data_IF_879172874329
#
_entry.id   IF_879172874329
#
_cell.length_a   1.000
_cell.length_b   1.000
_cell.length_c   1.000
_cell.angle_alpha   90.00
_cell.angle_beta   90.00
_cell.angle_gamma   90.00
#
_symmetry.space_group_name_H-M   'P 1'
#
loop_
_entity.id
_entity.type
_entity.pdbx_description
1 polymer ?
#
# COMPACT_ATOMS: atom_id res chain seq x y z
N UNK A 1 3.82 -18.02 7.85
CA UNK A 1 3.23 -17.06 8.52
C UNK A 1 2.27 -16.61 7.63
N UNK A 2 1.15 -17.27 7.76
CA UNK A 2 -0.43 -17.32 7.05
C UNK A 2 -1.28 -16.21 7.68
N UNK A 3 -2.19 -15.64 7.15
CA UNK A 3 -2.83 -14.85 7.63
C UNK A 3 -3.39 -14.97 9.34
N UNK A 4 -2.50 -13.81 9.97
CA UNK A 4 -2.55 -13.77 11.26
C UNK A 4 -4.19 -13.22 11.96
N UNK A 5 -4.51 -13.77 12.79
CA UNK A 5 -5.97 -12.99 12.95
C UNK A 5 -5.95 -11.62 12.77
N UNK A 6 -4.82 -10.83 13.15
CA UNK A 6 -4.69 -9.82 13.28
C UNK A 6 -5.09 -9.07 11.86
N UNK A 7 -4.84 -9.96 10.98
CA UNK A 7 -4.69 -9.04 9.57
C UNK A 7 -6.71 -8.98 8.72
N UNK A 8 -7.39 -10.01 9.20
CA UNK A 8 -8.32 -10.53 8.75
C UNK A 8 -8.90 -9.37 9.80
N UNK A 9 -9.12 -8.98 11.27
CA UNK A 9 -9.50 -7.60 11.77
C UNK A 9 -9.20 -6.47 10.87
N UNK A 10 -7.88 -6.47 10.48
CA UNK A 10 -7.59 -5.82 10.10
C UNK A 10 -8.50 -4.78 8.70
N UNK A 11 -8.65 -5.85 8.09
CA UNK A 11 -9.53 -5.81 6.95
C UNK A 11 -11.07 -5.41 6.92
N UNK A 12 -11.74 -6.24 7.99
CA UNK A 12 -12.89 -6.08 8.66
C UNK A 12 -13.27 -4.52 8.76
N UNK A 13 -12.37 -3.75 10.06
CA UNK A 13 -11.98 -2.54 10.74
C UNK A 13 -11.80 -1.84 8.87
N UNK A 14 -11.06 -1.77 8.23
CA UNK A 14 -10.88 -1.15 6.55
C UNK A 14 -12.51 -1.03 5.83
N UNK A 15 -12.54 -2.07 5.84
CA UNK A 15 -14.20 -2.41 4.99
C UNK A 15 -15.53 -1.62 5.69
N UNK A 16 -15.36 -1.80 7.38
CA UNK A 16 -16.49 -0.99 7.69
C UNK A 16 -16.35 0.39 8.31
N UNK A 17 -15.17 0.86 7.88
CA UNK A 17 -14.83 2.23 7.80
C UNK A 17 -15.00 2.99 6.33
N UNK A 18 -14.82 2.33 5.46
CA UNK A 18 -15.17 2.70 4.00
C UNK A 18 -16.87 2.63 3.90
N UNK A 19 -17.23 1.71 4.26
CA UNK A 19 -18.58 1.66 3.97
C UNK A 19 -19.29 2.22 5.08
N UNK A 20 -18.99 2.80 6.58
CA UNK A 20 -19.18 3.97 7.13
C UNK A 20 -19.41 5.38 6.43
N UNK A 21 -17.94 5.58 6.01
CA UNK A 21 -17.75 7.11 5.10
C UNK A 21 -18.44 7.03 3.61
N UNK A 22 -19.00 5.65 3.23
CA UNK A 22 -19.67 5.66 1.79
C UNK A 22 -21.22 6.04 2.36
N UNK A 23 -21.75 5.67 3.03
CA UNK A 23 -22.96 5.90 3.75
C UNK A 23 -23.12 7.03 4.76
N UNK A 24 -22.23 7.64 4.92
CA UNK A 24 -22.65 9.05 5.55
C UNK A 24 -21.37 10.00 4.99
N UNK A 25 -21.58 10.53 3.63
CA UNK A 25 -20.96 11.40 3.09
C UNK A 25 -20.43 12.69 3.46
N UNK A 26 -21.76 13.02 4.29
CA UNK A 26 -21.07 14.36 5.15
C UNK A 26 -20.61 14.91 6.78
N UNK A 27 -20.16 13.39 7.19
CA UNK A 27 -19.46 13.76 8.52
C UNK A 27 -17.68 14.53 8.39
N UNK A 28 -17.53 15.01 9.39
CA UNK A 28 -16.37 16.14 9.53
C UNK A 28 -15.38 15.36 8.94
N UNK A 29 -15.16 14.39 8.78
CA UNK A 29 -13.63 13.14 8.43
C UNK A 29 -13.67 13.40 6.69
N UNK A 30 -15.34 13.28 5.58
CA UNK A 30 -15.12 13.13 4.68
C UNK A 30 -14.65 14.60 4.40
N UNK A 31 -15.46 15.68 5.08
CA UNK A 31 -14.98 17.43 5.11
C UNK A 31 -14.06 17.32 5.14
N UNK A 32 -13.24 17.18 5.69
CA UNK A 32 -11.72 17.39 5.62
C UNK A 32 -11.07 16.79 4.94
N UNK A 33 -11.20 15.64 4.49
CA UNK A 33 -10.54 14.79 3.14
C UNK A 33 -10.75 15.61 1.72
N UNK A 34 -12.34 16.03 1.96
CA UNK A 34 -12.48 16.83 0.04
C UNK A 34 -11.79 17.81 0.17
N UNK A 35 -11.15 18.87 1.20
CA UNK A 35 -9.94 19.62 0.91
C UNK A 35 -8.89 19.17 0.33
N UNK A 36 -8.58 19.76 -1.02
CA UNK A 36 -7.40 19.30 -1.40
C UNK A 36 -6.03 18.98 -0.56
N UNK A 37 -6.38 20.71 0.04
CA UNK A 37 -4.88 21.10 0.72
C UNK A 37 -4.58 20.17 1.95
N UNK A 38 -5.86 19.98 2.34
CA UNK A 38 -6.23 19.00 3.38
C UNK A 38 -5.98 17.00 3.20
N UNK A 39 -6.08 16.70 2.37
CA UNK A 39 -5.93 15.36 1.43
C UNK A 39 -4.37 15.08 1.27
N UNK A 40 -3.74 16.76 0.49
CA UNK A 40 -2.62 16.54 0.45
C UNK A 40 -1.39 16.75 1.48
N UNK A 41 -1.46 17.34 2.55
CA UNK A 41 -1.00 16.98 3.96
C UNK A 41 -0.96 16.07 4.49
N UNK A 42 -2.32 15.73 4.68
CA UNK A 42 -2.33 14.46 5.42
C UNK A 42 -1.91 13.14 4.30
N UNK A 43 -2.39 12.81 3.09
CA UNK A 43 -1.82 12.25 2.31
C UNK A 43 -0.26 11.57 1.82
N UNK A 44 0.23 12.88 1.91
CA UNK A 44 2.13 13.10 1.96
C UNK A 44 2.77 13.25 3.28
N UNK A 45 1.81 13.75 4.05
CA UNK A 45 2.65 14.64 5.51
C UNK A 45 2.51 12.87 6.44
N UNK A 46 1.48 12.51 6.69
CA UNK A 46 1.50 11.35 7.44
C UNK A 46 2.31 10.36 7.21
N UNK A 47 2.67 9.83 5.48
CA UNK A 47 3.69 8.88 5.35
C UNK A 47 5.10 8.81 5.72
N UNK A 48 5.26 10.57 5.66
CA UNK A 48 6.38 10.94 5.80
C UNK A 48 7.30 11.08 7.28
N UNK A 49 6.26 11.56 8.00
CA UNK A 49 5.97 11.95 9.65
C UNK A 49 6.17 10.44 10.15
N UNK A 50 5.45 9.54 9.55
CA UNK A 50 5.30 7.81 10.03
C UNK A 50 6.97 7.07 9.72
N UNK A 51 7.52 7.29 8.21
CA UNK A 51 8.52 6.97 8.32
C UNK A 51 9.97 7.69 9.25
N UNK A 52 9.68 9.06 9.38
CA UNK A 52 10.30 9.78 10.27
C UNK A 52 10.98 9.14 11.25
N UNK A 53 9.59 9.16 12.31
CA UNK A 53 9.43 8.44 13.80
C UNK A 53 9.91 6.96 13.43
N UNK A 54 9.73 6.00 12.40
CA UNK A 54 10.18 4.94 12.28
C UNK A 54 11.86 4.72 12.15
N UNK A 55 12.18 5.85 11.21
CA UNK A 55 14.25 6.32 11.47
C UNK A 55 14.66 6.24 12.55
N UNK A 56 13.61 7.59 13.16
CA UNK A 56 14.49 7.41 14.70
C UNK A 56 14.54 7.00 15.65
N UNK A 57 13.17 5.59 15.61
CA UNK A 57 13.09 4.89 16.67
C UNK A 57 14.67 3.47 16.04
N UNK A 58 14.41 3.34 15.47
CA UNK A 58 15.42 2.29 14.55
C UNK A 58 16.74 2.64 15.17
N UNK A 59 17.12 4.04 14.61
CA UNK A 59 18.67 4.51 15.13
C UNK A 59 18.50 4.62 16.67
N UNK A 60 17.76 5.06 17.65
CA UNK A 60 17.62 4.78 19.08
C UNK A 60 17.85 3.45 19.11
N UNK A 61 17.08 2.41 18.54
CA UNK A 61 16.95 0.75 18.72
C UNK A 61 18.56 0.33 18.84
N UNK A 62 19.38 0.78 17.80
CA UNK A 62 20.80 0.25 17.41
C UNK A 62 21.48 0.66 18.59
N UNK A 63 21.31 1.65 19.73
CA UNK A 63 21.76 2.19 21.18
C UNK A 63 21.40 1.71 21.94
N UNK A 64 20.38 1.31 22.07
CA UNK A 64 19.32 0.61 23.39
C UNK A 64 18.09 -0.44 22.99
N UNK A 65 18.82 -1.54 23.64
CA UNK A 65 18.00 -2.48 23.74
C UNK A 65 16.60 -2.77 23.65
N UNK A 66 16.23 -2.28 24.27
CA UNK A 66 14.72 -1.57 24.80
C UNK A 66 13.87 -1.24 23.46
N UNK A 67 14.41 -0.63 23.33
CA UNK A 67 13.85 0.62 21.73
C UNK A 67 13.12 -0.74 20.59
N UNK A 68 14.10 -1.66 20.51
CA UNK A 68 13.14 -2.80 19.56
C UNK A 68 11.42 -3.14 19.89
N UNK A 69 11.34 -3.19 21.42
CA UNK A 69 9.96 -3.60 21.81
C UNK A 69 9.03 -2.47 20.99
N UNK A 70 9.42 -1.54 20.93
CA UNK A 70 8.56 -0.13 20.77
C UNK A 70 8.82 -0.23 18.86
N UNK A 71 9.69 -0.57 18.36
CA UNK A 71 9.34 -0.62 16.80
C UNK A 71 8.53 -1.82 16.61
N UNK A 72 8.41 -3.30 17.25
CA UNK A 72 7.63 -3.77 17.00
C UNK A 72 6.29 -3.98 17.00
N UNK A 73 5.90 -2.53 18.22
CA UNK A 73 4.70 -2.49 18.53
C UNK A 73 4.29 -1.13 17.50
N UNK A 74 5.17 -0.18 16.88
CA UNK A 74 4.76 1.00 16.32
C UNK A 74 4.76 0.09 14.71
N UNK A 75 5.08 -1.04 14.55
CA UNK A 75 5.11 -1.23 12.87
C UNK A 75 3.35 -2.25 12.90
N UNK A 76 3.51 -2.53 13.94
CA UNK A 76 1.85 -3.48 13.96
C UNK A 76 0.74 -2.58 14.18
N UNK A 77 0.59 -1.84 15.07
CA UNK A 77 -0.47 -0.81 16.03
C UNK A 77 -0.69 0.08 15.30
N UNK A 78 0.69 1.07 15.87
CA UNK A 78 0.33 2.57 15.50
C UNK A 78 0.68 3.08 14.27
N UNK A 79 1.74 2.14 13.25
CA UNK A 79 2.21 2.79 12.04
C UNK A 79 1.12 2.59 11.13
N UNK A 80 -0.25 2.32 11.17
CA UNK A 80 -1.15 0.96 10.57
C UNK A 80 -2.47 2.22 10.22
N UNK A 81 -2.50 3.01 11.60
CA UNK A 81 -3.65 4.14 11.57
C UNK A 81 -3.08 5.49 10.56
N UNK A 82 -2.24 5.73 10.97
CA UNK A 82 -1.92 6.67 9.75
C UNK A 82 -1.37 6.38 8.49
N UNK A 83 -1.51 5.33 8.17
CA UNK A 83 -1.45 5.12 6.41
C UNK A 83 -2.39 5.10 6.10
N UNK A 84 -3.31 4.28 6.75
CA UNK A 84 -5.06 4.41 6.64
C UNK A 84 -5.06 5.77 6.09
N UNK A 85 -4.98 6.47 6.92
CA UNK A 85 -5.80 7.68 7.14
C UNK A 85 -4.83 8.47 5.64
N UNK A 86 -3.95 8.50 5.37
CA UNK A 86 -2.93 8.96 3.98
C UNK A 86 -3.81 8.18 3.19
N UNK A 87 -4.06 7.20 3.00
CA UNK A 87 -4.60 6.17 1.53
C UNK A 87 -5.86 6.85 2.09
N UNK A 88 -6.66 6.88 3.03
CA UNK A 88 -8.26 7.70 2.50
C UNK A 88 -7.82 8.93 1.97
N UNK A 89 -6.70 9.38 2.39
CA UNK A 89 -6.43 11.31 2.46
C UNK A 89 -6.27 11.03 0.41
N UNK A 90 -5.65 10.56 0.22
CA UNK A 90 -5.16 10.45 -1.14
C UNK A 90 -6.17 9.76 -2.07
N UNK A 91 -7.13 9.11 -1.60
CA UNK A 91 -8.52 8.31 -2.16
C UNK A 91 -9.70 9.73 -2.86
N UNK A 92 -9.45 10.25 -1.46
CA UNK A 92 -10.62 11.36 -1.42
C UNK A 92 -10.18 12.68 -2.85
N UNK A 93 -8.67 12.93 -2.66
CA UNK A 93 -8.00 13.82 -3.43
C UNK A 93 -7.89 13.46 -4.85
N UNK A 94 -7.97 11.95 -5.16
CA UNK A 94 -8.23 11.35 -6.62
C UNK A 94 -9.09 11.72 -7.01
N UNK A 95 -10.39 11.11 -6.20
CA UNK A 95 -11.18 10.95 -6.49
C UNK A 95 -12.08 12.63 -7.00
N UNK A 96 -11.40 13.97 -6.32
CA UNK A 96 -12.22 15.33 -6.22
C UNK A 96 -11.14 15.14 -8.15
N UNK A 97 -10.62 14.62 -8.64
CA UNK A 97 -9.68 15.13 -9.54
C UNK A 97 -10.61 14.80 -10.97
N UNK A 98 -10.85 15.45 -11.71
CA UNK A 98 -12.03 15.23 -13.25
C UNK A 98 -10.50 14.96 -14.01
N UNK A 99 -10.11 13.72 -13.97
CA UNK A 99 -8.90 13.09 -14.87
C UNK A 99 -10.57 12.64 -16.27
N UNK A 100 -10.16 12.55 -17.27
CA UNK A 100 -10.80 11.91 -18.08
C UNK A 100 -10.49 10.66 -17.90
N UNK A 101 -11.16 9.55 -19.12
CA UNK A 101 -11.22 8.11 -18.85
C UNK A 101 -9.89 8.00 -19.44
N UNK A 102 -8.53 7.25 -19.14
CA UNK A 102 -7.59 7.74 -19.82
C UNK A 102 -7.34 5.92 -19.83
N UNK A 103 -7.30 5.15 -20.49
CA UNK A 103 -7.30 3.51 -20.98
C UNK A 103 -6.05 3.01 -20.70
N UNK A 104 -4.80 3.73 -19.90
CA UNK A 104 -4.06 2.58 -19.62
C UNK A 104 -4.07 2.53 -18.09
N UNK A 105 -4.23 3.77 -17.13
CA UNK A 105 -5.03 3.96 -16.41
C UNK A 105 -5.37 3.18 -15.41
N UNK A 106 -6.78 2.30 -16.39
CA UNK A 106 -8.11 1.73 -16.26
C UNK A 106 -7.64 0.74 -16.21
N UNK A 107 -7.01 -0.07 -17.10
CA UNK A 107 -6.05 -1.02 -17.64
C UNK A 107 -5.14 -1.52 -16.24
N UNK A 108 -4.45 -0.85 -15.59
CA UNK A 108 -3.57 -0.80 -14.89
C UNK A 108 -4.04 -1.09 -13.50
N UNK A 109 -5.17 -0.32 -13.27
CA UNK A 109 -6.03 -0.54 -11.94
C UNK A 109 -7.05 -1.53 -11.61
N UNK A 110 -7.07 -2.35 -13.46
CA UNK A 110 -7.71 -3.18 -13.53
C UNK A 110 -7.00 -4.91 -12.83
N UNK A 111 -5.71 -4.49 -13.01
CA UNK A 111 -4.42 -5.54 -12.18
C UNK A 111 -4.16 -5.41 -11.17
N UNK A 112 -3.98 -4.08 -10.26
CA UNK A 112 -3.93 -4.40 -9.01
C UNK A 112 -4.08 -4.95 -7.44
N UNK A 113 -5.10 -5.61 -7.83
CA UNK A 113 -5.53 -6.82 -7.21
C UNK A 113 -4.58 -8.27 -7.53
N UNK A 114 -4.06 -8.64 -8.16
CA UNK A 114 -3.27 -9.53 -9.20
C UNK A 114 -2.27 -8.95 -8.96
N UNK A 115 -1.83 -7.90 -9.03
CA UNK A 115 -0.38 -7.30 -8.42
C UNK A 115 -0.16 -7.44 -6.91
N UNK A 116 -1.04 -7.19 -6.32
CA UNK A 116 -1.36 -7.73 -4.78
C UNK A 116 -0.77 -8.86 -4.18
N UNK A 117 -2.31 -9.76 -4.52
CA UNK A 117 -1.97 -11.11 -4.73
C UNK A 117 -0.50 -12.13 -5.04
N UNK A 118 -0.11 -11.38 -5.89
CA UNK A 118 1.16 -12.50 -6.57
C UNK A 118 2.28 -12.28 -6.06
N UNK A 119 2.41 -10.87 -5.44
CA UNK A 119 3.99 -10.43 -4.26
C UNK A 119 3.88 -10.92 -3.09
N UNK A 120 2.52 -11.61 -2.98
CA UNK A 120 2.46 -11.64 -1.54
C UNK A 120 2.72 -13.08 -0.99
N UNK A 121 2.56 -13.78 -2.40
CA UNK A 121 2.58 -15.47 -2.77
C UNK A 121 3.92 -15.83 -1.63
N UNK A 122 4.39 -16.53 -0.61
CA UNK A 122 5.55 -16.74 -0.26
C UNK A 122 6.42 -16.99 -1.08
N UNK A 123 6.16 -18.15 -1.79
CA UNK A 123 7.07 -19.18 -2.39
C UNK A 123 7.59 -18.18 -3.61
N UNK A 124 6.54 -17.22 -4.58
CA UNK A 124 6.87 -16.22 -5.21
C UNK A 124 7.96 -14.92 -4.87
N UNK A 125 6.98 -15.10 -3.71
CA UNK A 125 8.22 -13.25 -2.84
C UNK A 125 9.53 -13.82 -2.60
N UNK A 126 9.93 -14.95 -2.11
CA UNK A 126 11.14 -15.14 -1.98
C UNK A 126 12.00 -15.33 -3.34
N UNK A 127 11.79 -16.06 -4.56
CA UNK A 127 12.06 -15.90 -5.77
C UNK A 127 12.38 -14.70 -6.33
N UNK A 128 11.03 -13.07 -6.18
CA UNK A 128 11.57 -12.26 -6.81
C UNK A 128 12.51 -11.30 -6.17
N UNK A 129 12.56 -11.72 -4.86
CA UNK A 129 13.22 -10.35 -3.47
C UNK A 129 14.51 -10.88 -3.42
N UNK A 130 14.69 -11.99 -3.42
CA UNK A 130 16.29 -13.10 -3.19
C UNK A 130 16.74 -13.52 -5.20
N UNK A 131 15.88 -13.62 -5.94
CA UNK A 131 16.23 -14.59 -6.62
C UNK A 131 16.66 -13.01 -7.91
N UNK A 132 15.39 -12.80 -7.90
CA UNK A 132 15.49 -11.87 -9.49
C UNK A 132 16.44 -10.31 -8.90
N UNK A 133 15.79 -10.02 -7.92
CA UNK A 133 16.09 -8.60 -7.31
C UNK A 133 17.41 -8.54 -6.76
N UNK A 134 17.61 -9.52 -6.03
CA UNK A 134 18.91 -9.86 -4.83
C UNK A 134 18.53 -8.27 -4.17
N UNK A 135 17.81 -8.34 -3.72
CA UNK A 135 17.53 -6.61 -2.82
C UNK A 135 18.44 -6.75 -1.65
N UNK A 136 18.94 -7.40 -0.88
CA UNK A 136 20.27 -7.47 0.09
C UNK A 136 21.53 -6.94 -0.30
N UNK A 137 21.66 -7.72 -1.63
CA UNK A 137 22.90 -6.90 -2.30
C UNK A 137 22.84 -5.65 -2.37
N UNK A 138 21.33 -4.53 -2.32
CA UNK A 138 21.12 -3.23 -2.90
C UNK A 138 20.93 -2.60 -2.04
N UNK A 139 21.33 -2.75 -0.78
CA UNK A 139 20.67 -2.23 0.45
C UNK A 139 21.30 -0.88 0.60
N UNK A 140 20.44 0.32 0.90
CA UNK A 140 20.69 1.86 1.19
C UNK A 140 20.54 2.68 -0.66
N UNK A 141 20.53 1.80 -1.29
CA UNK A 141 20.21 2.68 -2.46
C UNK A 141 18.68 3.16 -2.71
N UNK A 142 18.40 4.34 -2.76
CA UNK A 142 16.88 4.76 -3.21
C UNK A 142 16.53 4.23 -4.78
N UNK A 143 17.67 4.66 -5.11
CA UNK A 143 17.27 4.58 -7.00
C UNK A 143 16.69 2.94 -7.40
N UNK A 144 17.73 2.54 -6.54
CA UNK A 144 17.56 0.50 -6.77
C UNK A 144 15.88 0.76 -6.45
N UNK A 145 16.17 0.98 -4.85
CA UNK A 145 14.14 0.47 -4.59
C UNK A 145 13.13 1.21 -5.35
N UNK A 146 12.95 1.99 -6.15
CA UNK A 146 12.38 3.03 -6.91
C UNK A 146 12.18 1.67 -8.08
N UNK A 147 13.36 1.41 -8.91
CA UNK A 147 13.23 0.63 -9.80
C UNK A 147 12.53 -0.51 -9.86
N UNK A 148 13.15 -1.43 -8.30
CA UNK A 148 12.34 -2.57 -7.89
C UNK A 148 10.84 -2.45 -7.89
N UNK A 149 10.39 -1.77 -7.07
CA UNK A 149 9.04 -1.43 -7.14
C UNK A 149 8.61 -1.47 -8.35
N UNK A 150 8.77 -0.40 -9.25
CA UNK A 150 8.68 -0.21 -10.45
C UNK A 150 8.38 -1.83 -11.37
N UNK A 151 9.80 -2.50 -10.96
CA UNK A 151 9.72 -3.93 -12.16
C UNK A 151 9.41 -4.58 -11.26
N UNK A 152 8.53 -4.98 -10.04
CA UNK A 152 7.74 -6.05 -9.30
C UNK A 152 6.00 -5.32 -9.81
N UNK A 153 5.59 -4.21 -9.69
CA UNK A 153 4.66 -3.62 -10.23
C UNK A 153 4.44 -3.89 -11.29
N UNK A 154 5.30 -3.86 -12.80
CA UNK A 154 4.72 -3.74 -13.79
C UNK A 154 4.73 -5.24 -14.47
N UNK A 155 5.78 -6.03 -13.72
CA UNK A 155 5.82 -7.36 -14.01
C UNK A 155 4.51 -8.45 -13.15
N UNK A 156 4.23 -8.26 -12.25
CA UNK A 156 2.99 -8.59 -11.78
C UNK A 156 1.83 -8.15 -12.09
N UNK A 157 1.58 -6.91 -13.08
CA UNK A 157 0.63 -6.51 -14.08
C UNK A 157 0.57 -7.31 -15.58
N UNK A 158 1.37 -7.28 -15.94
CA UNK A 158 1.59 -8.20 -17.11
C UNK A 158 1.71 -9.39 -16.86
N UNK A 159 1.55 -10.03 -16.05
CA UNK A 159 1.54 -11.67 -15.51
C UNK A 159 -0.31 -11.77 -15.14
N UNK A 160 -0.81 -10.48 -14.40
CA UNK A 160 -2.29 -10.81 -14.07
C UNK A 160 -2.94 -10.40 -15.35
N UNK A 161 -2.63 -9.48 -16.60
CA UNK A 161 -3.01 -8.84 -17.78
C UNK A 161 -3.13 -10.13 -18.79
N UNK A 162 -1.95 -10.92 -19.05
CA UNK A 162 -1.53 -12.24 -19.51
C UNK A 162 -3.04 -13.28 -18.97
N UNK A 163 -3.30 -13.47 -17.76
CA UNK A 163 -3.92 -14.58 -17.28
C UNK A 163 -5.32 -13.96 -17.33
N UNK A 164 -5.70 -12.57 -17.34
CA UNK A 164 -7.27 -12.29 -17.41
C UNK A 164 -7.32 -12.54 -19.41
N UNK A 165 -6.13 -12.23 -20.27
CA UNK A 165 -6.73 -12.48 -21.55
C UNK A 165 -6.56 -13.78 -22.02
N UNK A 166 -6.05 -14.42 -21.22
CA UNK A 166 -5.88 -15.86 -21.89
C UNK A 166 -7.11 -17.22 -20.74
N UNK A 167 -7.18 -16.68 -19.51
CA UNK A 167 -8.14 -17.40 -19.43
C UNK A 167 -9.60 -17.11 -18.79
N UNK A 168 -9.64 -15.58 -18.40
CA UNK A 168 -11.08 -15.02 -18.16
C UNK A 168 -11.73 -14.59 -19.23
N UNK A 169 -11.23 -13.98 -20.51
CA UNK A 169 -11.94 -13.88 -21.64
C UNK A 169 -12.77 -15.06 -22.52
N UNK A 170 -11.96 -16.01 -22.58
CA UNK A 170 -12.51 -17.14 -23.11
C UNK A 170 -13.67 -17.77 -22.10
N UNK A 171 -13.63 -17.39 -20.90
CA UNK A 171 -14.61 -18.28 -20.03
C UNK A 171 -16.22 -17.40 -19.79
N UNK A 172 -15.81 -16.10 -20.44
CA UNK A 172 -17.07 -15.38 -20.62
C UNK A 172 -17.58 -15.06 -21.83
N UNK A 173 -17.04 -16.09 -23.31
CA UNK A 173 -17.73 -16.32 -23.99
C UNK A 173 -18.57 -17.70 -24.02
#
# INVERSE_FOLDING_TARGET
NGLTGDTAWMFLYEYLLITYLRRYPDNRLTRLLQRRCAALLLGLGLPLVNTAVRAVLEMRGLTDGKAFQYIAYYRTALGALPNLLAALALFYLFKGLSLGSVRWINALSGTTLGVYILHQIPAFRGFLWNGILQAQAHHGSVGYTLFAVAAVFLGCAAVDAARTALVMRPLEK
#
